data_IF_091615231153
#
_entry.id   IF_091615231153
#
_cell.length_a   1.000
_cell.length_b   1.000
_cell.length_c   1.000
_cell.angle_alpha   90.00
_cell.angle_beta   90.00
_cell.angle_gamma   90.00
#
_symmetry.space_group_name_H-M   'P 1'
#
loop_
_entity.id
_entity.type
_entity.pdbx_description
1 polymer ?
#
# COMPACT_ATOMS: atom_id res chain seq x y z
N UNK A 1 40.21 -9.01 -73.46
CA UNK A 1 40.27 -10.28 -72.69
C UNK A 1 39.76 -9.63 -71.12
N UNK A 2 39.51 -8.91 -70.41
CA UNK A 2 38.95 -8.31 -69.25
C UNK A 2 37.53 -8.67 -69.38
N UNK A 3 37.02 -8.02 -70.12
CA UNK A 3 35.40 -8.65 -69.98
C UNK A 3 35.09 -10.02 -70.35
N UNK A 4 35.79 -11.15 -70.65
CA UNK A 4 35.39 -12.30 -70.94
C UNK A 4 35.65 -13.17 -69.45
N UNK A 5 36.76 -12.97 -68.56
CA UNK A 5 36.92 -12.74 -67.58
C UNK A 5 35.61 -12.65 -66.50
N UNK A 6 35.66 -11.44 -66.78
CA UNK A 6 34.34 -10.90 -65.89
C UNK A 6 32.70 -11.65 -66.05
N UNK A 7 32.61 -11.97 -67.11
CA UNK A 7 31.35 -12.66 -67.67
C UNK A 7 31.60 -14.10 -66.77
N UNK A 8 32.53 -14.45 -67.06
CA UNK A 8 32.61 -15.81 -66.34
C UNK A 8 32.47 -16.08 -64.46
N UNK A 9 33.15 -15.26 -64.34
CA UNK A 9 33.15 -15.26 -62.50
C UNK A 9 31.72 -14.54 -62.62
N UNK A 10 31.02 -13.38 -62.98
CA UNK A 10 29.64 -13.26 -62.31
C UNK A 10 28.85 -14.73 -61.96
N UNK A 11 28.60 -15.95 -62.52
CA UNK A 11 27.69 -16.68 -61.97
C UNK A 11 28.81 -17.25 -60.23
N UNK A 12 29.91 -17.40 -59.69
CA UNK A 12 30.35 -17.60 -58.79
C UNK A 12 30.26 -16.71 -58.06
N UNK A 13 30.65 -15.32 -57.99
CA UNK A 13 30.08 -14.02 -57.42
C UNK A 13 28.57 -14.28 -56.64
N UNK A 14 27.50 -14.58 -57.94
CA UNK A 14 26.80 -14.33 -57.30
C UNK A 14 26.02 -15.59 -56.63
N UNK A 15 26.61 -16.71 -56.70
CA UNK A 15 26.48 -18.07 -56.04
C UNK A 15 27.12 -17.73 -54.84
N UNK A 16 28.33 -17.50 -54.42
CA UNK A 16 28.93 -16.71 -53.14
C UNK A 16 28.04 -15.68 -52.46
N UNK A 17 27.62 -14.76 -52.93
CA UNK A 17 26.74 -13.66 -52.89
C UNK A 17 25.17 -14.56 -52.34
N UNK A 18 24.24 -14.96 -52.95
CA UNK A 18 23.56 -15.54 -52.35
C UNK A 18 23.87 -16.69 -51.47
N UNK A 19 24.83 -17.33 -51.21
CA UNK A 19 24.92 -18.57 -49.54
C UNK A 19 25.36 -17.61 -48.76
N UNK A 20 26.44 -16.55 -48.80
CA UNK A 20 26.75 -15.60 -47.70
C UNK A 20 25.16 -15.25 -46.94
N UNK A 21 24.52 -14.90 -47.73
CA UNK A 21 23.15 -13.86 -47.92
C UNK A 21 22.45 -14.70 -46.90
N UNK A 22 22.25 -16.12 -47.65
CA UNK A 22 21.28 -16.99 -46.88
C UNK A 22 21.44 -17.26 -45.32
N UNK A 23 23.45 -17.51 -45.36
CA UNK A 23 24.01 -17.77 -43.70
C UNK A 23 23.76 -17.03 -43.19
N UNK A 24 23.50 -15.63 -43.61
CA UNK A 24 23.30 -14.00 -42.78
C UNK A 24 22.35 -14.48 -42.26
N UNK A 25 21.09 -14.36 -43.19
CA UNK A 25 19.80 -14.51 -43.06
C UNK A 25 19.82 -15.60 -41.66
N UNK A 26 20.03 -16.67 -42.35
CA UNK A 26 20.31 -17.86 -40.60
C UNK A 26 20.22 -17.85 -39.47
N UNK A 27 21.56 -16.65 -39.39
CA UNK A 27 22.50 -16.37 -38.25
C UNK A 27 21.37 -16.06 -37.65
N UNK A 28 21.16 -14.08 -38.10
CA UNK A 28 20.05 -13.31 -37.66
C UNK A 28 19.00 -13.83 -37.04
N UNK A 29 17.89 -14.92 -38.03
CA UNK A 29 17.17 -15.53 -37.03
C UNK A 29 17.32 -16.43 -36.21
N UNK A 30 18.53 -17.22 -36.01
CA UNK A 30 19.39 -17.67 -34.84
C UNK A 30 19.24 -17.01 -33.70
N UNK A 31 19.85 -15.55 -34.09
CA UNK A 31 19.63 -14.31 -33.08
C UNK A 31 18.69 -14.13 -32.67
N UNK A 32 18.11 -14.07 -33.41
CA UNK A 32 16.45 -13.43 -32.78
C UNK A 32 15.28 -14.07 -31.86
N UNK A 33 15.47 -15.67 -32.46
CA UNK A 33 15.27 -16.91 -32.11
C UNK A 33 15.78 -16.73 -30.53
N UNK A 34 17.26 -16.70 -30.32
CA UNK A 34 17.63 -16.99 -28.91
C UNK A 34 17.72 -15.88 -28.50
N UNK A 35 17.34 -14.70 -29.13
CA UNK A 35 16.77 -13.43 -27.90
C UNK A 35 15.40 -13.54 -27.45
N UNK A 36 14.36 -13.91 -28.40
CA UNK A 36 12.57 -14.55 -28.16
C UNK A 36 13.31 -16.05 -26.65
N UNK A 37 14.16 -16.36 -26.95
CA UNK A 37 14.43 -17.57 -26.17
C UNK A 37 14.23 -17.20 -24.97
N UNK A 38 15.37 -16.07 -24.29
CA UNK A 38 16.38 -15.73 -23.71
C UNK A 38 14.79 -14.53 -22.82
N UNK A 39 14.21 -13.76 -24.00
CA UNK A 39 13.02 -13.05 -23.49
C UNK A 39 11.94 -13.97 -22.97
N UNK A 40 11.79 -15.00 -23.54
CA UNK A 40 10.37 -15.42 -23.10
C UNK A 40 11.01 -16.20 -21.77
N UNK A 41 12.59 -16.92 -21.42
CA UNK A 41 12.43 -17.19 -19.89
C UNK A 41 12.62 -16.65 -18.46
N UNK A 42 13.04 -14.79 -19.38
CA UNK A 42 12.87 -13.57 -18.59
C UNK A 42 11.59 -13.31 -18.23
N UNK A 43 10.00 -13.70 -18.69
CA UNK A 43 9.22 -13.15 -18.63
C UNK A 43 8.38 -14.24 -18.19
N UNK A 44 9.07 -15.25 -18.33
CA UNK A 44 7.99 -16.50 -17.78
C UNK A 44 7.89 -16.43 -16.10
N UNK A 45 6.59 -16.36 -15.85
CA UNK A 45 6.50 -16.47 -14.70
C UNK A 45 5.47 -17.94 -14.29
N UNK A 46 5.80 -18.49 -13.01
CA UNK A 46 5.32 -19.54 -12.67
C UNK A 46 3.71 -19.16 -12.39
N UNK A 47 2.54 -20.49 -12.34
CA UNK A 47 1.43 -19.84 -12.24
C UNK A 47 1.07 -19.91 -10.78
N UNK A 48 0.68 -18.80 -10.16
CA UNK A 48 0.67 -18.61 -8.83
C UNK A 48 -0.64 -19.22 -8.49
N UNK A 49 -0.08 -20.54 -7.35
CA UNK A 49 -0.84 -21.64 -6.78
C UNK A 49 -0.47 -20.50 -5.07
N UNK A 50 -2.13 -21.05 -4.31
CA UNK A 50 -2.26 -20.85 -2.94
C UNK A 50 -1.46 -22.21 -2.64
N UNK A 51 -0.53 -22.14 -1.60
CA UNK A 51 0.08 -23.13 -0.80
C UNK A 51 -1.19 -23.54 0.47
N UNK A 52 -1.03 -25.06 1.14
CA UNK A 52 -2.18 -25.35 1.99
C UNK A 52 -1.76 -24.56 3.02
N UNK A 53 -2.82 -24.47 4.21
CA UNK A 53 -2.23 -23.35 5.09
C UNK A 53 -1.83 -22.76 5.39
N UNK A 54 -1.64 -21.25 4.19
CA UNK A 54 -1.05 -20.73 3.87
C UNK A 54 -1.75 -18.81 4.61
N UNK A 55 -0.95 -17.94 4.97
CA UNK A 55 -0.69 -16.81 5.55
C UNK A 55 -1.23 -16.13 4.11
N UNK A 56 -2.02 -15.28 4.46
CA UNK A 56 -2.33 -13.99 3.35
C UNK A 56 -1.34 -12.54 3.89
N UNK A 57 -0.65 -12.22 3.59
CA UNK A 57 0.48 -11.25 3.18
C UNK A 57 -0.51 -9.78 2.83
N UNK A 58 -0.46 -9.10 3.32
CA UNK A 58 -1.25 -8.11 3.14
C UNK A 58 -0.64 -6.74 3.77
N UNK A 59 -0.02 -6.81 2.50
CA UNK A 59 1.18 -5.65 2.75
C UNK A 59 1.24 -4.18 1.70
N UNK A 60 0.00 -3.51 1.23
CA UNK A 60 -0.09 -2.31 0.68
C UNK A 60 0.97 -1.47 0.50
N UNK A 61 1.37 -0.69 -0.30
CA UNK A 61 2.39 0.17 -0.57
C UNK A 61 1.76 1.24 -1.46
N UNK A 62 1.95 2.75 -0.79
CA UNK A 62 1.95 3.54 -1.71
C UNK A 62 0.10 3.84 -0.47
N UNK A 63 -0.44 4.74 -1.49
CA UNK A 63 -1.73 5.20 -1.23
C UNK A 63 -3.20 4.47 -1.33
N UNK A 64 -3.86 4.47 -0.51
CA UNK A 64 -5.47 3.58 -1.07
C UNK A 64 -6.09 5.18 -1.48
N UNK A 65 -6.34 4.40 -2.73
CA UNK A 65 -7.59 5.06 -3.60
C UNK A 65 -8.91 4.50 -3.66
N UNK A 66 -9.92 4.87 -3.96
CA UNK A 66 -11.16 4.77 -4.69
C UNK A 66 -10.44 4.56 -5.60
N UNK A 67 -10.28 4.89 -6.80
CA UNK A 67 -9.91 4.24 -8.20
C UNK A 67 -8.27 4.23 -8.77
N UNK A 68 -7.58 3.43 -8.81
CA UNK A 68 -6.17 3.83 -9.73
C UNK A 68 -6.00 4.63 -10.88
N UNK A 69 -5.14 5.82 -10.66
CA UNK A 69 -4.62 6.52 -11.83
C UNK A 69 -4.84 5.31 -13.31
N UNK A 70 -4.74 5.71 -14.15
CA UNK A 70 -4.71 5.07 -15.45
C UNK A 70 -3.10 5.66 -15.64
N UNK A 71 -2.13 4.73 -15.21
CA UNK A 71 -0.31 4.93 -15.39
C UNK A 71 -0.66 4.32 -16.77
N UNK A 72 -0.14 4.90 -18.21
CA UNK A 72 0.45 4.75 -19.10
C UNK A 72 1.71 3.30 -19.41
N UNK A 73 1.19 2.38 -20.38
CA UNK A 73 1.95 1.60 -19.91
C UNK A 73 3.07 1.36 -20.50
N UNK A 74 3.48 2.43 -21.36
CA UNK A 74 4.98 3.00 -21.19
C UNK A 74 5.79 3.42 -19.85
N UNK A 75 5.63 4.48 -19.65
CA UNK A 75 5.58 4.67 -18.24
C UNK A 75 5.69 3.42 -16.80
N UNK A 76 5.06 2.05 -16.96
CA UNK A 76 5.26 1.57 -16.24
C UNK A 76 6.14 0.68 -16.48
N UNK A 77 6.43 0.12 -17.94
CA UNK A 77 7.92 -0.22 -18.40
C UNK A 77 9.12 0.00 -18.70
N UNK A 78 9.25 1.57 -18.22
CA UNK A 78 10.17 2.63 -18.28
C UNK A 78 10.50 2.62 -17.21
N UNK A 79 9.71 3.13 -15.91
CA UNK A 79 9.87 2.89 -14.47
C UNK A 79 10.31 1.50 -13.72
N UNK A 80 9.57 0.09 -14.33
CA UNK A 80 10.15 -0.75 -14.14
C UNK A 80 11.80 -0.82 -14.21
N UNK A 81 12.17 -0.92 -15.25
CA UNK A 81 13.69 -0.59 -16.17
C UNK A 81 14.37 0.07 -15.49
N UNK A 82 14.38 1.25 -14.80
CA UNK A 82 15.11 2.79 -14.44
C UNK A 82 15.03 1.81 -12.90
N UNK A 83 14.59 1.07 -11.97
CA UNK A 83 14.70 0.68 -10.44
C UNK A 83 13.41 1.56 -9.81
N UNK A 84 12.96 2.39 -10.01
CA UNK A 84 12.03 2.92 -9.81
C UNK A 84 10.97 2.34 -8.86
N UNK A 85 10.69 2.81 -7.63
CA UNK A 85 9.38 2.31 -6.84
C UNK A 85 8.17 3.13 -7.11
N UNK A 86 7.73 1.53 -8.08
CA UNK A 86 6.08 2.03 -8.30
C UNK A 86 5.79 1.57 -7.10
N UNK A 87 5.21 2.86 -6.42
CA UNK A 87 4.30 3.08 -5.23
C UNK A 87 3.23 2.83 -6.28
N UNK A 88 2.72 1.88 -5.95
CA UNK A 88 1.38 1.93 -6.91
C UNK A 88 -0.06 1.90 -5.75
N UNK A 89 -0.59 2.84 -6.21
CA UNK A 89 -1.86 2.85 -5.20
C UNK A 89 -3.05 2.02 -5.36
N UNK A 90 -2.85 1.99 -4.09
CA UNK A 90 -3.66 0.13 -4.10
C UNK A 90 -5.21 0.48 -4.37
N UNK A 91 -6.34 0.22 -4.66
CA UNK A 91 -7.91 0.12 -4.73
C UNK A 91 -8.16 0.14 -3.84
N UNK A 92 -8.92 0.01 -2.94
CA UNK A 92 -10.11 0.18 -1.38
C UNK A 92 -10.29 -1.21 -1.79
N UNK A 93 -11.63 -1.24 -3.26
CA UNK A 93 -12.50 -2.26 -3.23
C UNK A 93 -11.85 -3.75 -3.53
N UNK A 94 -10.69 -3.62 -4.34
CA UNK A 94 -9.55 -4.54 -3.85
C UNK A 94 -9.49 -5.58 -3.11
N UNK A 95 -8.79 -4.59 -2.25
CA UNK A 95 -8.52 -4.96 -0.83
C UNK A 95 -9.78 -5.88 0.22
N UNK A 96 -10.88 -5.16 0.05
CA UNK A 96 -12.17 -5.25 0.65
C UNK A 96 -12.51 -6.58 -0.13
N UNK A 97 -12.47 -7.03 -1.44
CA UNK A 97 -12.97 -8.01 -2.27
C UNK A 97 -11.95 -9.21 -1.55
N UNK A 98 -10.55 -8.71 -1.72
CA UNK A 98 -9.12 -9.85 -1.24
C UNK A 98 -9.95 -10.66 -0.28
N UNK A 99 -9.88 -9.65 1.12
CA UNK A 99 -9.66 -10.29 2.43
C UNK A 99 -11.46 -10.50 2.65
N UNK A 100 -12.52 -10.64 1.69
CA UNK A 100 -13.58 -11.44 1.83
C UNK A 100 -13.36 -12.47 0.99
N UNK A 101 -12.90 -13.03 -0.29
CA UNK A 101 -12.50 -13.66 -0.87
C UNK A 101 -11.62 -14.67 -0.12
N UNK A 102 -10.65 -14.72 0.52
CA UNK A 102 -9.69 -14.92 1.74
C UNK A 102 -10.81 -15.30 3.05
N UNK A 103 -11.62 -15.43 3.47
CA UNK A 103 -12.55 -15.06 4.43
C UNK A 103 -12.72 -16.73 4.58
N UNK A 104 -13.22 -17.05 3.16
CA UNK A 104 -14.11 -18.14 2.72
C UNK A 104 -13.37 -19.18 2.40
N UNK A 105 -11.98 -19.05 1.61
CA UNK A 105 -10.73 -19.54 1.24
C UNK A 105 -10.19 -20.82 2.21
N UNK A 106 -10.47 -21.75 2.69
CA UNK A 106 -10.31 -22.54 3.44
C UNK A 106 -8.40 -23.00 3.85
N UNK A 107 -8.17 -22.36 2.34
CA UNK A 107 -6.58 -22.92 2.22
C UNK A 107 -6.02 -21.46 3.03
N UNK A 108 -6.24 -20.41 3.56
CA UNK A 108 -5.77 -19.09 3.64
C UNK A 108 -6.23 -19.66 5.92
N UNK A 109 -5.38 -19.55 6.37
CA UNK A 109 -5.17 -19.35 7.72
C UNK A 109 -5.21 -18.41 8.72
N UNK A 110 -4.90 -17.51 8.28
CA UNK A 110 -4.61 -16.09 9.03
C UNK A 110 -3.94 -14.89 7.68
N UNK A 111 -4.27 -13.87 8.34
CA UNK A 111 -3.55 -12.65 7.71
C UNK A 111 -2.48 -11.83 8.12
N UNK A 112 -1.96 -11.84 7.79
CA UNK A 112 -0.89 -10.82 8.00
C UNK A 112 -0.82 -9.30 7.67
N UNK A 113 -1.34 -8.56 8.30
CA UNK A 113 -1.05 -6.88 7.98
C UNK A 113 0.01 -6.44 8.31
N UNK A 114 0.77 -5.78 7.46
CA UNK A 114 1.77 -5.18 7.15
C UNK A 114 1.43 -3.48 6.63
N UNK A 115 1.14 -2.67 7.38
CA UNK A 115 0.61 -1.46 7.25
C UNK A 115 1.65 -0.59 6.92
N UNK A 116 2.95 -0.83 7.66
CA UNK A 116 3.88 0.36 7.70
C UNK A 116 4.64 1.15 6.14
N UNK A 117 3.89 0.20 4.99
CA UNK A 117 4.26 1.16 3.84
C UNK A 117 3.22 2.00 2.88
N UNK A 118 2.16 1.98 3.73
CA UNK A 118 1.09 2.64 3.18
C UNK A 118 1.36 4.15 3.80
N UNK A 119 1.22 4.75 2.57
CA UNK A 119 1.61 6.23 2.17
C UNK A 119 0.23 7.24 3.22
N UNK A 120 -0.58 6.99 2.34
CA UNK A 120 -2.10 7.83 2.50
C UNK A 120 -3.27 6.74 2.70
N UNK A 121 -3.81 6.92 3.98
CA UNK A 121 -4.89 5.96 4.35
C UNK A 121 -6.04 7.00 4.98
N UNK A 122 -7.21 7.15 4.44
CA UNK A 122 -8.35 8.11 5.12
C UNK A 122 -8.93 7.20 6.27
N UNK A 123 -9.78 8.15 7.52
CA UNK A 123 -10.24 6.87 8.36
C UNK A 123 -11.57 6.35 7.61
N UNK A 124 -12.58 6.71 7.26
CA UNK A 124 -13.50 6.40 6.36
C UNK A 124 -12.74 5.33 5.62
N UNK A 125 -11.71 4.57 5.19
CA UNK A 125 -11.41 3.31 4.32
C UNK A 125 -10.69 2.74 5.87
N UNK A 126 -10.13 3.48 6.27
CA UNK A 126 -9.62 2.36 7.52
C UNK A 126 -10.71 1.62 8.02
N UNK A 127 -12.14 2.50 8.61
CA UNK A 127 -13.26 1.46 8.53
C UNK A 127 -14.27 0.56 7.56
N UNK A 128 -14.04 0.87 6.80
CA UNK A 128 -14.13 -0.19 5.86
C UNK A 128 -13.08 -1.58 5.41
N UNK A 129 -11.97 -1.36 5.27
CA UNK A 129 -10.68 -2.38 5.86
C UNK A 129 -11.21 -2.98 7.11
N UNK A 130 -11.46 -1.99 7.90
CA UNK A 130 -11.68 -2.98 9.39
C UNK A 130 -12.95 -3.58 9.24
N UNK A 131 -13.56 -3.25 8.56
CA UNK A 131 -15.22 -4.10 8.92
C UNK A 131 -15.02 -5.37 7.87
N UNK A 132 -13.91 -5.45 6.73
CA UNK A 132 -13.81 -6.64 6.56
C UNK A 132 -12.99 -7.43 7.33
N UNK A 133 -11.87 -6.92 7.76
CA UNK A 133 -10.71 -7.58 9.21
C UNK A 133 -12.10 -8.59 10.01
N UNK A 134 -13.08 -7.72 10.09
CA UNK A 134 -14.09 -8.20 11.58
C UNK A 134 -14.79 -9.37 10.82
N UNK A 135 -15.31 -9.41 9.35
CA UNK A 135 -15.41 -10.49 8.62
C UNK A 135 -14.87 -11.63 8.54
N UNK A 136 -13.31 -11.48 8.30
CA UNK A 136 -12.35 -12.13 8.26
C UNK A 136 -12.20 -13.25 9.64
N UNK A 137 -12.24 -12.16 10.64
CA UNK A 137 -12.41 -12.75 11.86
C UNK A 137 -12.80 -13.59 12.32
N UNK A 138 -14.76 -12.88 11.98
CA UNK A 138 -15.55 -13.76 12.05
C UNK A 138 -16.12 -15.14 11.55
N UNK A 139 -15.04 -15.60 10.64
CA UNK A 139 -14.94 -16.72 9.62
C UNK A 139 -13.83 -17.87 10.48
N UNK A 140 -13.30 -17.59 11.76
CA UNK A 140 -12.86 -18.47 12.66
C UNK A 140 -11.28 -18.11 11.99
N UNK A 141 -10.91 -16.75 11.54
CA UNK A 141 -9.25 -16.82 11.14
C UNK A 141 -9.05 -15.59 11.82
N UNK A 142 -7.25 -15.68 11.92
CA UNK A 142 -6.84 -14.88 12.85
C UNK A 142 -6.07 -13.67 12.22
N UNK A 143 -6.15 -12.65 12.38
CA UNK A 143 -5.34 -11.09 12.17
C UNK A 143 -4.47 -10.84 12.73
N UNK A 144 -3.25 -10.84 12.42
CA UNK A 144 -1.83 -10.19 13.27
C UNK A 144 -1.22 -9.03 12.41
N UNK A 145 -1.72 -8.02 13.19
CA UNK A 145 -0.53 -6.87 12.60
C UNK A 145 1.15 -6.43 12.78
N UNK A 146 1.62 -6.25 12.21
CA UNK A 146 3.20 -6.46 12.26
C UNK A 146 3.55 -4.79 11.63
N UNK A 147 4.61 -4.23 12.30
CA UNK A 147 5.46 -3.19 11.48
C UNK A 147 6.25 -2.68 12.95
N UNK A 148 7.52 -2.26 11.87
CA UNK A 148 8.68 -1.34 12.74
C UNK A 148 7.97 0.22 13.43
N UNK A 149 7.24 0.32 12.87
CA UNK A 149 6.50 1.58 13.69
C UNK A 149 5.32 1.83 12.87
N UNK A 150 4.10 2.71 13.67
CA UNK A 150 3.08 3.26 13.36
C UNK A 150 2.79 4.33 13.73
N UNK A 151 2.12 4.75 12.16
CA UNK A 151 1.39 6.19 12.29
C UNK A 151 0.15 6.20 12.83
N UNK A 152 -0.52 7.04 13.04
CA UNK A 152 -1.90 6.97 13.51
C UNK A 152 -2.93 6.27 12.70
N UNK A 153 -3.10 6.29 11.52
CA UNK A 153 -3.54 6.53 10.20
C UNK A 153 -2.76 4.43 10.33
N UNK A 154 -2.35 4.03 10.00
CA UNK A 154 -1.66 2.31 9.73
C UNK A 154 -2.01 2.03 11.65
N UNK A 155 -2.08 2.71 12.56
CA UNK A 155 -2.08 2.55 13.71
C UNK A 155 -3.85 1.96 14.02
N UNK A 156 -4.68 3.30 13.91
CA UNK A 156 -6.29 2.63 13.33
C UNK A 156 -6.43 1.52 12.67
N UNK A 157 -5.72 1.33 11.25
CA UNK A 157 -5.81 -0.03 10.84
C UNK A 157 -5.82 -1.40 11.18
N UNK A 158 -4.00 -1.09 11.70
CA UNK A 158 -3.67 -2.28 12.95
C UNK A 158 -4.39 -2.78 14.17
N UNK A 159 -5.02 -1.73 14.80
CA UNK A 159 -6.08 -1.83 15.85
C UNK A 159 -7.21 -3.21 15.68
N UNK A 160 -7.34 -3.36 14.61
CA UNK A 160 -8.72 -3.95 13.86
C UNK A 160 -8.14 -5.49 13.88
N UNK A 161 -6.79 -5.98 14.08
CA UNK A 161 -6.05 -7.19 14.16
C UNK A 161 -6.42 -7.95 15.37
N UNK A 162 -6.21 -9.51 15.55
CA UNK A 162 -6.14 -9.62 16.92
C UNK A 162 -5.16 -9.57 17.67
N UNK A 163 -3.97 -10.15 17.12
CA UNK A 163 -2.53 -9.33 18.20
C UNK A 163 -1.92 -8.35 16.68
N UNK A 164 -1.26 -7.14 17.55
CA UNK A 164 -0.47 -6.23 17.14
C UNK A 164 0.86 -6.18 17.64
N UNK A 165 2.09 -6.18 16.77
CA UNK A 165 3.49 -6.47 17.32
C UNK A 165 3.71 -5.42 16.95
N UNK A 166 4.96 -4.82 17.78
CA UNK A 166 5.68 -3.70 17.46
C UNK A 166 7.63 -4.56 16.97
N UNK A 167 8.24 -3.71 15.59
CA UNK A 167 9.58 -3.76 16.72
C UNK A 167 9.90 -2.86 17.72
N UNK A 168 10.90 -3.83 18.62
CA UNK A 168 11.57 -3.26 19.49
C UNK A 168 12.17 -1.90 19.93
N UNK A 169 12.50 -1.01 18.82
CA UNK A 169 13.08 0.12 18.60
C UNK A 169 11.85 0.81 17.96
N UNK A 170 10.59 0.35 18.00
CA UNK A 170 9.45 1.07 16.95
C UNK A 170 8.97 2.43 17.80
N UNK A 171 7.64 2.83 17.36
CA UNK A 171 6.85 3.31 17.94
C UNK A 171 5.34 3.46 17.83
N UNK A 172 4.06 3.72 18.32
CA UNK A 172 3.47 4.12 18.02
C UNK A 172 2.73 5.90 17.75
N UNK A 173 2.59 6.11 17.15
CA UNK A 173 2.08 7.53 16.71
C UNK A 173 0.95 8.21 16.92
N UNK A 174 0.22 8.53 17.92
CA UNK A 174 -1.27 8.71 17.96
C UNK A 174 -1.10 9.75 18.84
N UNK A 175 -1.84 11.24 17.72
CA UNK A 175 -1.38 12.67 17.97
C UNK A 175 -2.84 13.65 17.95
N UNK A 176 -3.93 12.63 17.69
CA UNK A 176 -5.08 13.21 17.19
C UNK A 176 -5.43 14.01 15.91
N UNK A 177 -6.37 14.82 15.65
CA UNK A 177 -6.60 15.03 14.33
C UNK A 177 -6.47 16.96 14.67
N UNK A 178 -5.94 17.77 13.50
CA UNK A 178 -5.99 18.88 13.35
C UNK A 178 -5.60 19.38 12.41
N UNK A 179 -6.81 20.69 11.85
CA UNK A 179 -6.41 21.43 10.86
C UNK A 179 -5.30 22.68 10.95
N UNK A 180 -4.53 22.51 9.59
CA UNK A 180 -3.94 24.00 9.47
C UNK A 180 -4.13 24.44 8.40
N UNK A 181 -4.53 25.70 8.07
CA UNK A 181 -4.40 26.57 7.06
C UNK A 181 -3.48 28.02 6.72
N UNK A 182 -2.99 27.78 6.01
CA UNK A 182 -1.87 29.24 5.87
C UNK A 182 -2.80 30.11 5.23
N UNK A 183 -2.93 31.61 5.87
CA UNK A 183 -3.46 32.43 5.77
C UNK A 183 -2.48 33.86 4.67
N UNK A 184 -2.58 34.40 4.00
CA UNK A 184 -1.48 34.86 3.21
C UNK A 184 -1.74 36.86 2.90
N UNK A 185 -2.97 36.35 3.61
CA UNK A 185 -3.93 37.93 3.39
C UNK A 185 -2.90 39.57 3.38
N UNK A 186 -2.00 39.14 4.28
CA UNK A 186 -1.10 40.30 4.40
C UNK A 186 0.35 39.95 3.51
N UNK A 187 0.33 38.84 3.24
CA UNK A 187 1.30 39.15 1.98
C UNK A 187 0.90 39.61 0.66
N UNK A 188 -0.63 39.26 0.29
CA UNK A 188 -1.22 39.69 -0.81
C UNK A 188 -1.42 41.22 -0.74
N UNK A 189 -1.69 41.85 0.70
CA UNK A 189 -1.29 43.41 0.35
C UNK A 189 -0.31 43.94 0.61
N UNK A 190 0.41 43.16 0.88
CA UNK A 190 2.10 43.61 0.94
C UNK A 190 2.35 43.96 -1.06
N UNK A 191 2.09 43.14 -1.60
CA UNK A 191 2.04 42.78 -3.08
C UNK A 191 1.43 43.62 -3.77
N UNK A 192 0.56 44.54 -3.29
CA UNK A 192 -0.46 45.28 -3.85
C UNK A 192 -1.52 44.72 -4.66
N UNK A 193 -1.59 43.17 -4.00
CA UNK A 193 -2.41 42.13 -5.04
C UNK A 193 -4.71 42.60 -4.48
N UNK A 194 -5.01 43.05 -5.40
CA UNK A 194 -6.64 43.65 -5.12
C UNK A 194 -6.98 42.06 -5.51
N UNK A 195 -7.82 42.02 -4.55
CA UNK A 195 -8.63 40.29 -4.20
C UNK A 195 -10.16 41.10 -4.29
N UNK A 196 -11.00 40.60 -5.37
CA UNK A 196 -12.45 41.12 -5.34
C UNK A 196 -13.16 39.09 -4.85
N UNK A 197 -13.51 39.39 -3.77
CA UNK A 197 -14.53 38.28 -3.35
C UNK A 197 -15.95 37.98 -2.97
N UNK A 198 -16.66 37.32 -4.08
CA UNK A 198 -18.43 37.58 -3.81
C UNK A 198 -18.85 36.10 -3.28
N UNK A 199 -19.36 35.77 -2.24
CA UNK A 199 -19.52 34.40 -1.31
C UNK A 199 -20.79 34.96 -1.15
N UNK A 200 -21.44 33.53 -1.03
CA UNK A 200 -23.11 33.44 -0.43
C UNK A 200 -22.76 32.24 1.06
N UNK A 201 -23.13 32.08 2.25
CA UNK A 201 -23.06 31.35 3.46
C UNK A 201 -21.99 31.62 4.71
N UNK A 202 -22.72 31.22 5.31
CA UNK A 202 -21.61 31.81 6.42
C UNK A 202 -20.44 31.07 6.73
N UNK A 203 -20.99 29.84 6.70
CA UNK A 203 -19.64 28.83 6.87
C UNK A 203 -18.61 29.06 5.53
N UNK A 204 -19.17 29.35 4.39
CA UNK A 204 -17.85 29.20 3.28
C UNK A 204 -16.77 30.10 3.32
N UNK A 205 -15.70 29.29 4.07
CA UNK A 205 -14.60 29.36 4.06
C UNK A 205 -13.10 29.17 3.60
N UNK A 206 -13.74 28.48 2.18
CA UNK A 206 -12.70 28.21 1.67
C UNK A 206 -11.79 29.37 1.13
N UNK A 207 -11.95 30.38 0.83
CA UNK A 207 -11.10 31.90 0.49
C UNK A 207 -10.76 32.85 1.85
N UNK A 208 -11.19 31.79 3.03
CA UNK A 208 -10.73 32.94 4.45
C UNK A 208 -9.19 32.95 4.41
N UNK A 209 -8.30 32.02 3.57
CA UNK A 209 -6.88 32.21 3.52
C UNK A 209 -6.47 33.47 2.99
N UNK A 210 -7.17 33.78 1.87
CA UNK A 210 -6.77 34.80 1.19
C UNK A 210 -7.56 36.07 1.31
N UNK A 211 -8.15 36.49 2.47
CA UNK A 211 -8.91 37.67 2.95
C UNK A 211 -8.90 38.23 4.42
N UNK A 212 -8.50 37.10 5.30
CA UNK A 212 -7.84 36.95 6.33
C UNK A 212 -6.18 36.60 6.62
N UNK A 213 -6.30 37.43 7.78
CA UNK A 213 -4.75 36.23 8.36
C UNK A 213 -5.03 34.95 9.82
N UNK A 214 -6.57 34.74 9.97
CA UNK A 214 -6.77 33.93 10.55
C UNK A 214 -8.40 33.03 10.38
N UNK A 215 -8.24 32.00 11.12
CA UNK A 215 -9.67 31.33 11.04
C UNK A 215 -10.91 32.55 11.53
N UNK A 216 -12.05 32.33 10.94
CA UNK A 216 -13.27 33.09 11.72
C UNK A 216 -13.65 32.15 12.66
N UNK A 217 -14.31 33.12 13.36
CA UNK A 217 -15.12 32.12 14.41
C UNK A 217 -16.06 31.20 14.11
N UNK A 218 -16.72 31.16 12.75
CA UNK A 218 -17.78 30.68 12.31
C UNK A 218 -17.05 29.15 11.44
N UNK A 219 -16.40 29.18 10.95
CA UNK A 219 -15.13 28.77 10.48
C UNK A 219 -14.41 27.53 11.35
N UNK A 220 -14.12 28.00 12.54
CA UNK A 220 -13.68 27.71 13.73
C UNK A 220 -14.80 26.62 14.17
N UNK A 221 -16.13 27.01 14.07
CA UNK A 221 -17.20 26.21 14.77
C UNK A 221 -17.39 25.30 14.29
N UNK A 222 -17.62 25.49 12.58
CA UNK A 222 -17.09 24.24 12.02
C UNK A 222 -16.60 23.16 11.89
N UNK A 223 -15.06 23.40 11.69
CA UNK A 223 -13.90 22.94 11.74
C UNK A 223 -13.90 22.04 13.27
N UNK A 224 -14.08 22.69 14.12
CA UNK A 224 -13.86 21.71 15.79
C UNK A 224 -14.89 21.13 16.07
N UNK A 225 -16.12 20.66 14.89
CA UNK A 225 -17.78 20.10 15.14
C UNK A 225 -17.19 18.92 14.22
N UNK A 226 -16.53 18.65 13.13
CA UNK A 226 -16.29 17.51 12.44
C UNK A 226 -15.24 16.93 12.85
N UNK A 227 -14.03 17.77 12.88
CA UNK A 227 -12.76 17.07 13.47
C UNK A 227 -12.97 16.35 14.72
N UNK A 228 -14.04 17.12 15.48
CA UNK A 228 -14.58 16.23 16.93
C UNK A 228 -15.28 15.08 16.17
N UNK A 229 -16.06 14.51 16.10
CA UNK A 229 -16.63 13.37 15.74
C UNK A 229 -15.78 12.81 14.76
N UNK A 230 -14.61 13.07 13.85
CA UNK A 230 -13.75 12.49 13.21
C UNK A 230 -12.82 11.48 14.70
N UNK A 231 -12.32 12.31 15.20
CA UNK A 231 -11.56 11.98 16.13
C UNK A 231 -12.33 10.90 17.40
N UNK A 232 -13.56 11.11 17.74
CA UNK A 232 -14.13 10.37 18.40
C UNK A 232 -14.25 8.90 18.01
N UNK A 233 -14.98 9.03 16.93
CA UNK A 233 -14.75 7.78 15.96
C UNK A 233 -13.64 6.95 15.90
N UNK A 234 -12.80 7.38 15.63
CA UNK A 234 -11.07 7.04 15.46
C UNK A 234 -11.02 6.00 16.68
N UNK A 235 -10.61 7.23 18.14
CA UNK A 235 -10.69 7.16 19.25
C UNK A 235 -11.37 5.59 19.66
N UNK A 236 -13.02 5.56 19.69
CA UNK A 236 -13.70 4.63 20.24
C UNK A 236 -13.37 3.63 19.45
N UNK A 237 -13.35 3.29 18.01
CA UNK A 237 -12.70 1.91 17.41
C UNK A 237 -11.61 1.75 18.03
N UNK A 238 -10.38 2.48 18.13
CA UNK A 238 -9.19 2.04 18.63
C UNK A 238 -9.30 1.32 20.24
N UNK A 239 -10.04 2.31 21.04
CA UNK A 239 -10.46 2.26 22.34
C UNK A 239 -11.31 0.39 22.78
N UNK A 240 -12.39 0.65 21.97
CA UNK A 240 -13.07 -0.62 21.59
C UNK A 240 -12.28 -2.03 21.05
N UNK A 241 -11.29 -1.98 20.16
CA UNK A 241 -10.66 -2.89 19.37
C UNK A 241 -9.00 -3.27 20.46
N UNK A 242 -9.03 -2.35 21.63
CA UNK A 242 -7.60 -2.61 22.42
C UNK A 242 -8.15 -2.87 23.56
N UNK A 243 -9.49 -3.31 23.70
CA UNK A 243 -9.72 -3.41 25.16
C UNK A 243 -9.71 -1.95 26.49
N UNK A 244 -9.26 -0.62 25.35
CA UNK A 244 -8.80 0.67 26.81
C UNK A 244 -10.55 1.17 26.87
N UNK A 245 -10.21 1.97 27.84
CA UNK A 245 -11.10 2.90 27.71
C UNK A 245 -11.04 4.47 27.11
N UNK A 246 -11.37 5.44 26.82
CA UNK A 246 -11.40 6.61 25.81
C UNK A 246 -10.88 7.38 27.01
N UNK A 247 -10.72 7.39 28.10
CA UNK A 247 -9.78 8.44 29.16
C UNK A 247 -8.24 7.52 29.71
N UNK A 248 -8.65 6.51 29.41
CA UNK A 248 -6.67 5.67 29.33
C UNK A 248 -6.06 6.57 28.11
N UNK A 249 -6.59 5.93 26.69
CA UNK A 249 -6.29 6.33 25.62
C UNK A 249 -6.12 8.01 25.50
N UNK A 250 -7.12 9.04 25.74
CA UNK A 250 -6.57 10.36 26.10
C UNK A 250 -5.53 10.59 26.67
N UNK A 251 -5.38 10.00 27.67
CA UNK A 251 -4.34 10.55 29.04
C UNK A 251 -2.99 9.37 28.01
N UNK A 252 -2.88 8.65 27.12
CA UNK A 252 -1.90 8.57 26.17
C UNK A 252 -1.30 9.32 25.35
N UNK A 253 -2.16 9.80 24.69
CA UNK A 253 -2.01 11.20 23.66
C UNK A 253 -1.35 12.57 24.60
N UNK A 254 -2.22 12.56 25.37
CA UNK A 254 -2.36 14.39 26.06
C UNK A 254 -1.05 14.34 27.09
N UNK A 255 -0.67 13.28 27.86
CA UNK A 255 0.09 13.35 28.85
C UNK A 255 1.19 12.64 28.42
N UNK A 256 1.73 12.66 26.97
CA UNK A 256 3.20 11.97 26.15
C UNK A 256 4.25 12.00 26.70
N UNK A 257 4.51 13.41 26.90
CA UNK A 257 6.12 13.37 27.69
C UNK A 257 6.18 13.13 28.77
N UNK A 258 5.14 12.60 30.13
CA UNK A 258 5.46 12.40 31.26
C UNK A 258 5.63 10.95 31.18
N UNK A 259 4.07 10.15 30.54
CA UNK A 259 4.41 8.87 30.12
C UNK A 259 5.38 8.69 29.83
N UNK A 260 6.32 9.02 28.59
CA UNK A 260 7.90 8.80 27.89
C UNK A 260 8.65 8.55 28.58
N UNK A 261 8.61 9.66 29.75
CA UNK A 261 9.41 9.92 31.35
C UNK A 261 9.56 8.74 32.18
N UNK A 262 8.04 7.99 32.34
CA UNK A 262 8.04 6.75 32.84
C UNK A 262 8.73 5.54 32.14
N UNK A 263 9.05 5.81 31.55
CA UNK A 263 9.78 4.23 30.58
C UNK A 263 10.96 4.88 29.68
N UNK A 264 11.69 6.13 30.75
CA UNK A 264 12.75 6.51 30.51
C UNK A 264 13.35 6.38 28.94
N UNK A 265 12.34 7.17 28.44
CA UNK A 265 12.40 7.11 26.89
C UNK A 265 12.05 6.47 25.65
N UNK A 266 11.21 5.06 26.25
CA UNK A 266 11.12 3.91 25.35
C UNK A 266 10.01 4.14 24.80
N UNK A 267 9.63 4.31 23.54
CA UNK A 267 8.45 4.36 23.03
C UNK A 267 8.26 3.10 22.68
N UNK A 268 8.57 1.86 22.60
CA UNK A 268 8.46 0.71 22.15
C UNK A 268 7.88 -0.06 23.94
N UNK A 269 8.34 0.39 25.16
CA UNK A 269 8.01 0.08 26.14
C UNK A 269 6.80 0.70 26.62
N UNK A 270 6.75 2.02 25.75
CA UNK A 270 5.38 3.04 26.39
C UNK A 270 4.24 2.36 25.58
N UNK A 271 4.25 2.30 24.70
CA UNK A 271 3.21 1.08 23.51
C UNK A 271 2.98 -0.15 24.24
N UNK A 272 3.45 -1.01 24.55
CA UNK A 272 3.69 -2.14 25.68
C UNK A 272 2.58 -2.19 26.56
N UNK A 273 3.40 -0.76 27.60
CA UNK A 273 2.66 -1.03 28.76
C UNK A 273 1.50 0.17 28.90
N UNK A 274 0.85 0.52 28.12
CA UNK A 274 -0.17 0.89 27.64
C UNK A 274 -1.64 0.02 27.08
N UNK A 275 -0.88 -0.96 26.74
CA UNK A 275 -1.74 -1.96 25.97
C UNK A 275 -2.09 -1.34 24.30
N UNK A 276 -1.28 -0.57 24.02
CA UNK A 276 -1.46 -0.17 22.76
C UNK A 276 -1.29 -1.40 21.82
N UNK A 277 -0.37 -2.36 22.25
CA UNK A 277 0.53 -3.11 21.49
C UNK A 277 0.67 -4.65 22.35
N UNK A 278 0.13 -5.76 21.79
CA UNK A 278 0.34 -7.26 22.22
C UNK A 278 1.70 -7.41 22.53
N UNK A 279 2.83 -6.57 21.99
CA UNK A 279 4.20 -7.54 21.84
C UNK A 279 4.99 -6.76 21.17
N UNK A 280 6.70 -7.05 21.66
CA UNK A 280 7.71 -6.69 20.87
C UNK A 280 8.11 -7.95 20.16
N UNK A 281 8.63 -7.81 18.79
CA UNK A 281 8.63 -8.53 18.22
C UNK A 281 10.07 -7.95 17.37
N UNK A 282 10.95 -8.63 17.13
CA UNK A 282 12.44 -8.37 15.80
C UNK A 282 11.33 -9.22 14.75
N UNK A 283 12.07 -8.77 13.38
CA UNK A 283 11.69 -9.19 12.14
C UNK A 283 11.26 -11.26 12.18
N UNK A 284 13.22 -11.52 12.65
CA UNK A 284 13.33 -12.91 12.91
C UNK A 284 11.94 -13.52 13.79
N UNK A 285 11.81 -12.64 14.99
CA UNK A 285 10.76 -13.66 15.78
C UNK A 285 9.23 -13.48 15.67
N UNK A 286 9.24 -13.03 14.64
CA UNK A 286 7.96 -12.51 13.85
C UNK A 286 8.03 -13.76 12.87
N UNK A 287 8.84 -14.21 12.12
CA UNK A 287 9.10 -14.93 11.06
C UNK A 287 8.74 -16.65 11.79
N UNK A 288 9.83 -16.23 12.29
CA UNK A 288 10.13 -17.92 13.59
C UNK A 288 8.38 -18.21 14.13
N UNK A 289 7.87 -17.23 14.52
CA UNK A 289 6.08 -17.39 15.39
C UNK A 289 5.07 -17.83 13.96
N UNK A 290 5.27 -17.16 13.02
CA UNK A 290 4.59 -17.39 11.76
C UNK A 290 5.20 -18.96 11.10
N UNK A 291 6.30 -19.33 10.90
CA UNK A 291 6.67 -20.52 10.78
C UNK A 291 6.12 -21.94 11.94
N UNK A 292 6.28 -21.63 12.87
CA UNK A 292 5.27 -22.21 14.11
C UNK A 292 4.11 -22.35 13.95
N UNK A 293 3.29 -21.46 13.60
CA UNK A 293 2.15 -21.54 13.12
C UNK A 293 1.20 -22.12 11.82
N UNK A 294 1.86 -21.90 10.99
CA UNK A 294 1.87 -22.21 9.41
C UNK A 294 2.58 -23.45 8.93
N UNK A 295 3.38 -24.11 9.36
CA UNK A 295 4.67 -24.56 8.96
C UNK A 295 5.46 -24.16 7.98
N UNK A 296 6.71 -24.86 7.53
CA UNK A 296 7.51 -24.17 6.34
C UNK A 296 6.53 -24.98 5.15
N UNK A 297 6.76 -23.75 4.51
CA UNK A 297 6.57 -24.18 2.91
C UNK A 297 8.23 -25.51 2.41
N UNK A 298 7.47 -26.05 0.96
CA UNK A 298 8.51 -27.14 0.48
C UNK A 298 9.62 -26.33 -0.12
N UNK A 299 9.26 -25.20 -0.45
CA UNK A 299 10.43 -24.11 -1.21
C UNK A 299 10.95 -22.84 -0.26
N UNK A 300 12.34 -23.15 0.04
CA UNK A 300 12.97 -22.04 0.84
C UNK A 300 12.55 -21.14 2.34
N UNK A 301 13.66 -20.72 3.10
CA UNK A 301 13.77 -20.73 4.61
C UNK A 301 12.92 -19.20 5.14
N UNK A 302 11.06 -19.85 4.72
CA UNK A 302 10.01 -18.54 4.82
C UNK A 302 8.97 -19.54 5.51
N UNK A 303 7.94 -18.75 5.93
CA UNK A 303 6.70 -19.55 6.20
C UNK A 303 5.34 -19.20 4.51
N UNK A 304 4.96 -20.28 5.09
CA UNK A 304 3.59 -20.79 4.00
C UNK A 304 3.10 -19.46 4.15
N UNK A 305 2.83 -19.13 2.98
CA UNK A 305 2.45 -17.60 2.68
C UNK A 305 2.01 -17.50 1.05
N UNK A 306 1.46 -16.08 1.10
CA UNK A 306 0.85 -15.61 -0.23
C UNK A 306 0.77 -13.98 -0.06
N UNK A 307 1.29 -13.80 -0.97
CA UNK A 307 1.03 -12.27 -1.10
C UNK A 307 -0.05 -11.48 -2.03
N UNK A 308 -0.75 -10.27 -1.19
CA UNK A 308 -1.83 -9.92 -1.67
C UNK A 308 -1.86 -9.71 -3.12
N UNK A 309 -0.97 -9.27 -4.02
CA UNK A 309 -0.90 -9.22 -5.10
C UNK A 309 -0.95 -10.39 -5.91
N UNK A 310 -0.48 -11.49 -5.91
CA UNK A 310 -0.26 -12.68 -6.21
C UNK A 310 -1.76 -13.63 -6.10
N UNK A 311 -2.25 -13.09 -4.27
CA UNK A 311 -3.66 -13.64 -4.39
C UNK A 311 -4.84 -13.03 -5.43
N UNK A 312 -4.57 -12.04 -5.44
CA UNK A 312 -5.14 -11.22 -6.55
C UNK A 312 -5.69 -11.88 -8.11
N UNK A 313 -4.42 -12.45 -8.12
CA UNK A 313 -4.58 -13.86 -9.96
C UNK A 313 -5.29 -14.72 -9.39
N UNK A 314 -5.39 -15.17 -8.35
CA UNK A 314 -6.17 -16.33 -8.05
C UNK A 314 -7.72 -16.43 -7.97
N UNK A 315 -7.95 -15.17 -8.02
CA UNK A 315 -10.04 -15.08 -8.28
C UNK A 315 -10.22 -13.74 -9.11
N UNK A 316 -11.27 -13.73 -9.72
CA UNK A 316 -11.96 -12.29 -10.38
C UNK A 316 -12.90 -11.67 -9.05
N UNK A 317 -12.06 -10.57 -9.08
CA UNK A 317 -12.82 -9.56 -7.92
C UNK A 317 -14.46 -9.35 -8.58
N UNK A 318 -15.23 -9.24 -7.70
CA UNK A 318 -16.98 -9.43 -8.25
C UNK A 318 -16.89 -8.20 -8.91
N UNK A 319 -16.14 -6.39 -8.27
CA UNK A 319 -16.45 -5.81 -8.82
C UNK A 319 -15.68 -5.39 -10.46
N UNK A 320 -14.94 -5.96 -10.76
CA UNK A 320 -14.76 -6.03 -11.94
C UNK A 320 -15.40 -6.90 -12.94
N UNK A 321 -16.47 -7.32 -12.51
CA UNK A 321 -17.54 -8.67 -12.95
C UNK A 321 -18.49 -7.80 -14.24
N UNK A 322 -18.65 -6.83 -13.69
CA UNK A 322 -19.55 -5.92 -13.81
C UNK A 322 -18.88 -4.50 -15.02
N UNK A 323 -17.67 -4.33 -15.11
CA UNK A 323 -17.37 -3.42 -16.20
C UNK A 323 -16.91 -4.34 -17.26
N UNK A 324 -17.61 -5.73 -17.64
CA UNK A 324 -17.29 -6.13 -19.06
C UNK A 324 -18.65 -6.70 -19.54
N UNK A 325 -19.42 -6.05 -19.21
CA UNK A 325 -21.02 -5.99 -19.74
C UNK A 325 -21.39 -5.01 -20.45
N UNK A 326 -20.76 -3.93 -20.57
CA UNK A 326 -21.33 -2.09 -20.96
C UNK A 326 -20.56 -2.11 -22.00
N UNK A 327 -19.52 -2.39 -23.02
CA UNK A 327 -18.74 -2.31 -24.00
C UNK A 327 -18.92 -3.16 -25.04
#
# INVERSE_FOLDING_TARGET
MKRFFQILTLPFVWGWKILSSGLSVLVNLLFLASLVAVLSLLLYQPPVTVPDGAALVLAPEGSIVEKRSPIDPLTRVINRLAGGPLSEDVALQDLLDTIDHAADDRRIKLLLLKPGRIGSLSPDQVQSIGAALERFRKAGKKVIAFADSYSQAQYYLASWADRIYLQPMGAVHLRGFAVFRLYLRELLDRLAVNLHVFRVGTYKSALEPLIRNDMSPEDREANSLWLGNLWTACATDIARNRKLTLENLGENINAQVANLASVNGDRSALALTTGLVDGLKSRQEMESELKALLGEPDTADDFAHISFADYQETFTPPHTRAEGKDR
#
